data_IF_217652601949
#
_entry.id   IF_217652601949
#
_cell.length_a   1.000
_cell.length_b   1.000
_cell.length_c   1.000
_cell.angle_alpha   90.00
_cell.angle_beta   90.00
_cell.angle_gamma   90.00
#
_symmetry.space_group_name_H-M   'P 1'
#
loop_
_entity.id
_entity.type
_entity.pdbx_description
1 polymer ?
#
# COMPACT_ATOMS: atom_id res chain seq x y z
N UNK A 1 -6.51 8.88 25.47
CA UNK A 1 -6.18 7.62 24.91
C UNK A 1 -5.42 8.69 23.52
N UNK A 2 -4.01 8.73 23.97
CA UNK A 2 -3.54 9.71 22.73
C UNK A 2 -3.86 9.34 21.30
N UNK A 3 -3.69 10.46 20.40
CA UNK A 3 -3.96 10.19 19.34
C UNK A 3 -2.80 9.28 18.18
N UNK A 4 -2.80 8.01 17.97
CA UNK A 4 -1.96 7.24 17.70
C UNK A 4 -1.22 7.74 16.67
N UNK A 5 -1.96 8.46 15.73
CA UNK A 5 -1.25 8.85 14.68
C UNK A 5 -0.52 9.97 14.38
N UNK A 6 -0.01 10.71 15.40
CA UNK A 6 1.03 12.23 16.16
C UNK A 6 2.02 11.41 16.71
N UNK A 7 1.82 9.64 17.24
CA UNK A 7 3.30 8.79 17.94
C UNK A 7 4.13 9.27 16.97
N UNK A 8 5.22 9.42 17.76
CA UNK A 8 6.80 9.22 16.53
C UNK A 8 6.90 7.60 16.05
N UNK A 9 6.60 6.61 17.12
CA UNK A 9 6.48 5.28 16.61
C UNK A 9 5.62 4.86 15.52
N UNK A 10 4.85 5.55 15.13
CA UNK A 10 3.56 5.46 14.06
C UNK A 10 3.78 5.78 12.80
N UNK A 11 4.67 7.25 13.04
CA UNK A 11 5.35 7.36 12.11
C UNK A 11 6.46 7.03 11.25
N UNK A 12 7.29 6.49 12.14
CA UNK A 12 8.84 5.94 11.99
C UNK A 12 8.15 4.53 11.01
N UNK A 13 7.54 4.20 11.52
CA UNK A 13 6.83 2.26 10.92
C UNK A 13 6.35 3.02 9.59
N UNK A 14 5.31 4.17 9.13
CA UNK A 14 4.31 4.18 8.18
C UNK A 14 5.69 4.63 7.20
N UNK A 15 6.77 5.75 7.77
CA UNK A 15 7.73 5.47 6.96
C UNK A 15 8.57 4.33 6.32
N UNK A 16 9.20 3.45 6.90
CA UNK A 16 9.63 2.21 6.90
C UNK A 16 8.63 1.57 6.13
N UNK A 17 7.48 1.63 6.69
CA UNK A 17 6.74 0.97 5.18
C UNK A 17 6.47 1.17 4.12
N UNK A 18 6.60 2.70 4.14
CA UNK A 18 6.30 3.17 2.59
C UNK A 18 7.49 3.01 1.68
N UNK A 19 8.68 3.59 2.19
CA UNK A 19 10.30 3.51 1.89
C UNK A 19 10.72 1.60 1.46
N UNK A 20 10.06 0.92 2.57
CA UNK A 20 10.25 -0.36 2.35
C UNK A 20 9.26 -0.87 0.73
N UNK A 21 8.39 -0.45 0.64
CA UNK A 21 7.94 -1.02 -0.50
C UNK A 21 8.94 -0.97 -1.64
N UNK A 22 9.14 0.43 -2.02
CA UNK A 22 10.49 0.66 -3.04
C UNK A 22 12.08 -0.35 -2.92
N UNK A 23 12.24 -0.02 -1.70
CA UNK A 23 13.94 -0.39 -1.12
C UNK A 23 14.10 -1.57 -1.27
N UNK A 24 13.01 -2.75 -0.37
CA UNK A 24 13.20 -4.17 -0.66
C UNK A 24 13.23 -4.90 -2.27
N UNK A 25 11.71 -3.96 -3.01
CA UNK A 25 12.12 -4.70 -3.96
C UNK A 25 13.53 -4.62 -5.04
N UNK A 26 14.01 -3.26 -4.64
CA UNK A 26 15.40 -3.46 -5.08
C UNK A 26 16.69 -3.76 -4.85
N UNK A 27 16.50 -4.27 -3.76
CA UNK A 27 17.20 -5.25 -2.97
C UNK A 27 17.06 -6.90 -3.61
N UNK A 28 15.87 -7.39 -3.69
CA UNK A 28 15.74 -8.64 -3.88
C UNK A 28 15.71 -9.05 -5.70
N UNK A 29 15.73 -7.83 -6.38
CA UNK A 29 16.33 -8.50 -7.79
C UNK A 29 17.31 -8.48 -7.89
N UNK A 30 18.28 -7.97 -6.97
CA UNK A 30 19.99 -8.76 -7.15
C UNK A 30 19.79 -10.37 -6.92
N UNK A 31 19.09 -10.97 -6.26
CA UNK A 31 18.72 -12.08 -5.65
C UNK A 31 18.14 -13.14 -6.86
N UNK A 32 17.66 -12.80 -7.58
CA UNK A 32 16.44 -13.17 -8.67
C UNK A 32 17.23 -12.65 -10.33
N UNK A 33 17.72 -14.07 -10.67
CA UNK A 33 18.80 -13.84 -12.13
C UNK A 33 17.53 -13.63 -13.35
N UNK A 34 16.35 -14.50 -13.11
CA UNK A 34 15.47 -14.52 -14.51
C UNK A 34 14.52 -12.83 -13.92
N UNK A 35 14.72 -11.94 -13.39
CA UNK A 35 14.33 -10.92 -13.33
C UNK A 35 14.70 -9.92 -13.81
N UNK A 36 14.10 -8.68 -14.91
CA UNK A 36 14.36 -7.95 -15.62
C UNK A 36 13.60 -6.61 -14.85
N UNK A 37 14.04 -5.70 -14.27
CA UNK A 37 13.55 -4.27 -13.96
C UNK A 37 12.65 -3.49 -14.87
N UNK A 38 13.63 -3.26 -16.08
CA UNK A 38 12.84 -2.71 -17.25
C UNK A 38 11.83 -3.56 -18.11
N UNK A 39 11.30 -4.98 -18.06
CA UNK A 39 10.94 -5.31 -18.99
C UNK A 39 9.59 -6.34 -18.11
N UNK A 40 9.67 -6.61 -16.70
CA UNK A 40 8.91 -7.41 -15.93
C UNK A 40 8.61 -5.93 -14.66
N UNK A 41 6.75 -6.55 -14.49
CA UNK A 41 6.36 -5.94 -12.90
C UNK A 41 7.12 -6.27 -12.21
N UNK A 42 7.54 -5.27 -10.86
CA UNK A 42 8.02 -5.37 -10.26
C UNK A 42 7.50 -6.65 -9.02
N UNK A 43 5.83 -6.76 -8.81
CA UNK A 43 4.88 -8.26 -8.40
C UNK A 43 5.23 -9.36 -8.93
N UNK A 44 6.16 -9.14 -10.04
CA UNK A 44 7.19 -10.68 -10.46
C UNK A 44 8.09 -11.23 -9.49
N UNK A 45 8.58 -10.32 -8.77
CA UNK A 45 9.39 -10.66 -7.83
C UNK A 45 8.75 -11.60 -6.56
N UNK A 46 7.18 -11.97 -6.59
CA UNK A 46 6.50 -12.39 -5.76
C UNK A 46 5.81 -13.40 -6.25
N UNK A 47 6.20 -14.07 -7.69
CA UNK A 47 5.74 -15.72 -8.23
C UNK A 47 6.06 -16.61 -7.65
N UNK A 48 5.56 -17.84 -8.29
CA UNK A 48 5.81 -18.83 -7.49
C UNK A 48 7.81 -19.10 -8.09
N UNK A 49 7.83 -19.09 -9.06
CA UNK A 49 9.28 -19.45 -9.35
C UNK A 49 10.40 -18.28 -9.03
N UNK A 50 9.88 -17.33 -8.42
CA UNK A 50 11.31 -16.35 -7.67
C UNK A 50 11.63 -16.94 -6.61
N UNK A 51 13.12 -17.12 -6.57
CA UNK A 51 13.68 -17.43 -5.02
C UNK A 51 13.39 -16.65 -4.08
N UNK A 52 12.86 -15.02 -4.26
CA UNK A 52 12.79 -14.47 -3.11
C UNK A 52 10.98 -13.80 -2.92
N UNK A 53 10.25 -15.02 -3.19
CA UNK A 53 8.94 -14.99 -3.51
C UNK A 53 8.45 -14.49 -2.03
N UNK A 54 9.21 -15.68 -1.32
CA UNK A 54 8.08 -15.67 0.46
C UNK A 54 8.31 -14.41 1.13
N UNK A 55 9.78 -13.61 0.71
CA UNK A 55 9.94 -12.22 1.49
C UNK A 55 9.41 -11.17 0.73
N UNK A 56 9.37 -11.45 -0.34
CA UNK A 56 8.64 -10.11 -1.41
C UNK A 56 6.63 -9.74 -0.87
N UNK A 57 6.22 -11.81 -0.92
CA UNK A 57 5.19 -11.71 -0.39
C UNK A 57 4.39 -11.56 1.25
N UNK A 58 4.97 -11.75 1.77
CA UNK A 58 5.15 -11.44 3.27
C UNK A 58 5.34 -10.13 3.69
N UNK A 59 6.14 -9.22 2.85
CA UNK A 59 6.44 -7.81 2.72
C UNK A 59 5.42 -7.10 2.26
N UNK A 60 4.48 -7.46 1.75
CA UNK A 60 3.19 -7.07 0.67
C UNK A 60 2.14 -7.70 1.98
N UNK A 61 2.19 -8.46 2.49
CA UNK A 61 0.95 -8.81 3.77
C UNK A 61 1.40 -8.54 4.55
N UNK A 62 2.54 -7.67 5.40
CA UNK A 62 3.08 -6.76 6.35
C UNK A 62 2.09 -5.57 5.91
N UNK A 63 2.68 -5.30 4.43
CA UNK A 63 2.52 -3.54 4.29
C UNK A 63 0.60 -3.43 4.21
N UNK A 64 0.12 -4.11 3.93
CA UNK A 64 -1.70 -4.82 4.01
C UNK A 64 -1.89 -4.35 5.09
N UNK A 65 -1.83 -5.39 6.39
CA UNK A 65 -2.22 -5.39 7.68
C UNK A 65 -1.76 -3.75 7.78
N UNK A 66 -0.74 -3.12 7.77
CA UNK A 66 -0.15 -2.41 8.56
C UNK A 66 -1.17 -0.66 7.73
N UNK A 67 -1.27 -0.87 6.81
CA UNK A 67 -2.15 0.25 5.96
C UNK A 67 -3.37 0.24 6.11
N UNK A 68 -4.16 -1.19 6.10
CA UNK A 68 -5.47 -1.14 7.04
C UNK A 68 -5.39 -0.73 8.44
N UNK A 69 -4.61 -1.40 9.26
CA UNK A 69 -4.53 -0.31 10.86
C UNK A 69 -4.36 1.06 10.59
N UNK A 70 -3.83 1.46 9.80
CA UNK A 70 -3.66 3.34 9.76
C UNK A 70 -4.81 3.68 9.13
N UNK A 71 -5.49 2.87 7.82
CA UNK A 71 -7.05 3.39 7.39
C UNK A 71 -7.82 3.47 8.91
N UNK A 72 -7.86 2.78 9.54
CA UNK A 72 -8.53 2.71 11.16
C UNK A 72 -8.14 3.75 11.73
N UNK A 73 -7.10 3.61 12.14
CA UNK A 73 -6.38 5.10 12.72
C UNK A 73 -6.91 6.27 12.41
N UNK A 74 -7.26 6.80 11.19
CA UNK A 74 -7.00 7.63 10.25
C UNK A 74 -8.78 8.17 10.27
N UNK A 75 -9.74 7.28 10.59
CA UNK A 75 -11.06 6.93 10.22
C UNK A 75 -11.45 7.32 12.09
N UNK A 76 -10.98 6.85 13.32
CA UNK A 76 -11.19 7.06 14.26
C UNK A 76 -10.97 8.16 15.09
N UNK A 77 -9.80 8.81 14.32
CA UNK A 77 -9.67 10.22 14.96
C UNK A 77 -9.88 11.09 14.05
N UNK A 78 -10.88 11.04 12.79
CA UNK A 78 -11.30 12.03 12.23
C UNK A 78 -13.11 12.42 12.01
N UNK A 79 -13.26 11.03 12.71
CA UNK A 79 -14.65 10.75 12.44
C UNK A 79 -16.07 11.55 13.35
N UNK A 80 -14.83 12.03 14.55
CA UNK A 80 -15.79 12.98 15.13
C UNK A 80 -16.03 14.62 14.25
N UNK A 81 -15.08 14.93 13.71
CA UNK A 81 -15.22 16.45 12.91
C UNK A 81 -15.43 16.06 11.49
N UNK A 82 -14.93 15.36 11.06
CA UNK A 82 -14.92 15.28 9.59
C UNK A 82 -15.77 13.61 8.90
N UNK A 83 -16.79 13.31 9.74
CA UNK A 83 -17.40 12.28 9.02
C UNK A 83 -17.13 11.96 7.64
N UNK A 84 -17.76 12.54 6.89
CA UNK A 84 -17.44 12.02 5.74
C UNK A 84 -16.43 12.01 4.88
N UNK A 85 -15.06 12.84 5.36
CA UNK A 85 -14.00 12.92 5.03
C UNK A 85 -12.93 11.80 5.93
N UNK A 86 -13.72 11.06 6.66
CA UNK A 86 -13.03 10.03 7.47
C UNK A 86 -13.19 8.84 6.28
N UNK A 87 -14.83 8.48 6.02
CA UNK A 87 -15.01 7.29 5.03
C UNK A 87 -14.32 7.32 4.46
N UNK A 88 -14.53 8.31 3.45
CA UNK A 88 -13.44 8.24 2.47
C UNK A 88 -11.65 7.98 2.62
N UNK A 89 -11.48 8.71 3.59
CA UNK A 89 -9.80 8.25 3.87
C UNK A 89 -9.62 7.26 4.12
N UNK A 90 -10.69 6.28 4.54
CA UNK A 90 -10.86 5.04 5.19
C UNK A 90 -11.16 3.79 3.96
N UNK A 91 -12.02 4.46 3.10
CA UNK A 91 -11.95 3.66 1.85
C UNK A 91 -11.27 3.81 0.55
N UNK A 92 -10.44 4.80 0.90
CA UNK A 92 -9.27 5.20 -0.32
C UNK A 92 -7.69 4.05 0.36
N UNK A 93 -7.51 4.88 1.71
CA UNK A 93 -5.78 3.92 2.17
C UNK A 93 -6.53 2.59 2.18
N UNK A 94 -7.68 1.76 2.85
CA UNK A 94 -7.88 0.59 3.08
C UNK A 94 -8.19 -0.50 1.81
N UNK A 95 -8.97 0.11 0.99
CA UNK A 95 -9.00 -0.29 -0.47
C UNK A 95 -7.32 -0.77 -1.13
N UNK A 96 -6.58 0.15 -1.14
CA UNK A 96 -5.12 -0.05 -1.18
C UNK A 96 -4.48 -0.93 -0.32
N UNK A 97 -4.42 -1.34 0.84
CA UNK A 97 -4.16 -2.13 1.55
C UNK A 97 -4.58 -3.30 1.34
N UNK A 98 -6.00 -3.43 1.13
CA UNK A 98 -6.68 -4.70 1.11
C UNK A 98 -5.90 -5.44 -0.61
N UNK A 99 -6.12 -4.28 -1.60
CA UNK A 99 -5.98 -4.99 -2.97
C UNK A 99 -4.23 -4.91 -3.23
N UNK A 100 -3.38 -3.68 -3.06
CA UNK A 100 -2.08 -4.43 -3.56
C UNK A 100 -1.59 -4.09 -2.24
N UNK A 101 -2.23 -4.70 -0.79
CA UNK A 101 -1.42 -5.59 0.35
C UNK A 101 -1.32 -7.00 0.22
N UNK A 102 -2.33 -7.27 0.14
CA UNK A 102 -3.04 -8.22 1.49
C UNK A 102 -3.36 -9.36 0.22
N UNK A 103 -4.44 -8.92 -0.98
CA UNK A 103 -4.73 -9.67 -1.67
C UNK A 103 -3.60 -10.11 -2.70
N UNK A 104 -2.56 -9.04 -3.07
CA UNK A 104 -1.66 -9.11 -3.79
C UNK A 104 -0.19 -10.17 -3.14
N UNK A 105 -0.60 -10.05 -1.98
CA UNK A 105 0.26 -11.17 -1.09
C UNK A 105 0.38 -11.88 -1.08
N UNK A 106 -0.91 -12.71 -1.31
CA UNK A 106 -1.64 -13.36 -0.94
C UNK A 106 -1.66 -14.75 -2.05
N UNK A 107 -1.99 -13.68 -3.72
CA UNK A 107 -2.50 -14.35 -4.44
C UNK A 107 -1.11 -14.04 -5.76
N UNK A 108 -0.54 -15.12 -6.24
CA UNK A 108 0.79 -15.12 -6.66
C UNK A 108 0.57 -14.91 -8.19
N UNK A 109 1.43 -13.79 -8.32
CA UNK A 109 1.61 -13.79 -10.09
C UNK A 109 2.46 -14.44 -10.98
N UNK A 110 2.40 -14.99 -12.10
CA UNK A 110 3.28 -15.55 -12.95
C UNK A 110 4.35 -14.54 -13.22
N UNK A 111 5.44 -15.18 -13.68
CA UNK A 111 6.58 -14.05 -14.15
C UNK A 111 6.32 -13.84 -15.89
N UNK A 112 5.72 -14.76 -16.37
CA UNK A 112 5.25 -14.44 -17.84
C UNK A 112 3.99 -13.95 -17.87
N UNK A 113 4.04 -12.55 -18.36
CA UNK A 113 2.60 -12.37 -18.20
C UNK A 113 1.71 -12.30 -19.76
N UNK A 114 2.11 -13.53 -20.40
CA UNK A 114 1.22 -14.22 -21.35
C UNK A 114 0.90 -15.13 -20.49
N UNK A 115 0.94 -15.67 -19.58
CA UNK A 115 0.39 -16.75 -18.66
C UNK A 115 -0.32 -16.05 -17.52
N UNK A 116 -1.48 -16.29 -18.12
CA UNK A 116 -2.76 -15.50 -17.35
C UNK A 116 -3.66 -16.90 -16.51
N UNK A 117 -3.12 -16.76 -14.86
CA UNK A 117 -4.19 -17.29 -14.38
C UNK A 117 -5.28 -16.84 -13.10
N UNK A 118 -6.24 -17.74 -13.07
CA UNK A 118 -7.05 -17.25 -11.89
C UNK A 118 -6.40 -16.43 -11.15
N UNK A 119 -5.37 -16.59 -10.10
CA UNK A 119 -4.45 -16.32 -8.92
C UNK A 119 -3.98 -14.75 -9.47
N UNK A 120 -3.37 -14.71 -10.98
CA UNK A 120 -2.79 -13.31 -11.60
C UNK A 120 -3.96 -12.01 -11.59
N UNK A 121 -4.99 -12.96 -12.34
CA UNK A 121 -6.21 -11.99 -12.68
C UNK A 121 -6.52 -11.11 -11.29
N UNK A 122 -6.63 -12.19 -10.49
CA UNK A 122 -7.23 -11.59 -9.02
C UNK A 122 -6.32 -10.62 -8.28
N UNK A 123 -4.92 -10.96 -8.43
CA UNK A 123 -3.68 -9.94 -7.97
C UNK A 123 -4.08 -8.70 -9.01
N UNK A 124 -3.98 -9.19 -9.98
CA UNK A 124 -4.13 -7.44 -11.32
C UNK A 124 -5.40 -6.98 -10.71
N UNK A 125 -6.10 -6.90 -10.87
CA UNK A 125 -7.37 -6.60 -11.01
C UNK A 125 -7.44 -5.62 -9.51
N UNK A 126 -7.01 -6.35 -8.71
CA UNK A 126 -7.46 -6.11 -7.05
C UNK A 126 -6.52 -5.13 -6.78
N UNK A 127 -5.04 -5.24 -6.91
CA UNK A 127 -3.74 -4.33 -7.01
C UNK A 127 -4.16 -2.85 -7.92
N UNK A 128 -4.81 -2.97 -9.14
CA UNK A 128 -5.17 -1.63 -10.00
C UNK A 128 -6.43 -1.23 -9.23
N UNK A 129 -7.34 -1.93 -8.53
CA UNK A 129 -7.97 -1.34 -8.02
C UNK A 129 -7.30 -0.36 -6.43
N UNK A 130 -6.77 -1.01 -6.07
CA UNK A 130 -6.12 -0.79 -4.67
C UNK A 130 -4.96 0.26 -4.76
N UNK A 131 -4.31 0.55 -6.39
CA UNK A 131 -3.70 1.88 -6.92
C UNK A 131 -4.76 2.95 -6.96
N UNK A 132 -5.71 2.79 -7.81
CA UNK A 132 -6.59 3.73 -8.27
C UNK A 132 -7.35 4.30 -7.03
N UNK A 133 -7.47 3.74 -5.94
CA UNK A 133 -8.33 3.72 -5.14
C UNK A 133 -7.07 5.10 -3.79
N UNK A 134 -6.09 4.40 -4.00
CA UNK A 134 -4.88 5.37 -3.11
C UNK A 134 -4.58 6.79 -3.72
N UNK A 135 -4.83 6.75 -5.04
CA UNK A 135 -4.62 8.40 -5.83
C UNK A 135 -5.91 9.67 -5.34
N UNK A 136 -6.54 8.94 -4.65
CA UNK A 136 -7.32 9.63 -3.36
C UNK A 136 -6.92 10.07 -2.27
N UNK A 137 -6.23 9.38 -1.75
CA UNK A 137 -5.58 9.33 -0.45
C UNK A 137 -5.05 11.05 -0.24
N UNK A 138 -4.20 11.38 -0.86
CA UNK A 138 -3.58 12.68 -0.69
C UNK A 138 -3.68 13.89 -0.85
N UNK A 139 -5.14 13.67 -1.37
CA UNK A 139 -5.91 14.62 -1.66
C UNK A 139 -6.76 14.90 -0.58
N UNK A 140 -7.24 13.99 -0.56
CA UNK A 140 -8.72 14.05 0.99
C UNK A 140 -7.82 14.53 1.99
N UNK A 141 -6.70 13.87 2.19
CA UNK A 141 -5.81 14.28 3.64
C UNK A 141 -5.00 15.73 3.20
N UNK A 142 -4.92 16.35 2.39
CA UNK A 142 -4.71 17.85 1.91
C UNK A 142 -5.99 18.40 2.77
N UNK A 143 -7.08 17.98 1.85
CA UNK A 143 -8.43 19.12 2.25
C UNK A 143 -8.65 18.42 3.91
N UNK A 144 -8.40 17.65 4.36
CA UNK A 144 -8.46 17.26 5.73
C UNK A 144 -7.51 18.23 6.65
N UNK A 145 -6.11 18.60 6.18
CA UNK A 145 -5.26 19.17 7.00
C UNK A 145 -5.85 21.00 6.37
N UNK A 146 -6.07 21.55 5.21
CA UNK A 146 -7.09 22.63 5.58
C UNK A 146 -7.82 22.88 6.14
N UNK A 147 -8.84 22.05 6.52
CA UNK A 147 -10.11 21.94 7.73
C UNK A 147 -9.24 22.01 8.87
N UNK A 148 -8.18 21.66 9.12
CA UNK A 148 -7.28 21.61 10.23
C UNK A 148 -6.74 22.75 10.92
N UNK A 149 -6.80 23.88 9.92
CA UNK A 149 -5.81 25.27 9.45
C UNK A 149 -4.53 24.94 9.41
N UNK A 150 -3.91 23.38 9.13
CA UNK A 150 -2.39 22.96 8.32
C UNK A 150 -2.05 23.35 7.32
N UNK A 151 -2.29 25.03 6.85
CA UNK A 151 -1.82 24.85 5.49
C UNK A 151 -0.95 24.85 4.72
N UNK A 152 0.26 24.49 5.30
CA UNK A 152 1.69 23.81 4.65
C UNK A 152 1.77 22.87 4.38
N UNK A 153 0.93 21.88 5.39
CA UNK A 153 0.80 20.43 4.86
C UNK A 153 -0.29 20.18 4.10
N UNK A 154 -1.51 20.90 4.08
CA UNK A 154 -2.75 20.53 2.87
C UNK A 154 -1.65 21.23 1.56
N UNK A 155 -0.98 21.69 1.44
CA UNK A 155 -0.27 22.48 -0.06
C UNK A 155 1.09 21.18 -0.57
N UNK A 156 1.43 20.81 0.13
CA UNK A 156 2.20 19.35 0.26
C UNK A 156 2.36 17.95 0.11
N UNK A 157 0.72 17.66 0.45
CA UNK A 157 0.14 16.51 0.80
C UNK A 157 -0.47 16.38 -0.97
#
# INVERSE_FOLDING_TARGET
MGNIITSKIFHSVMLFTVVGKFFLPWILCRYYDGYNSKTMAMSALGSLQSPVCVIYNTWLIWLGCFLAFAAAAYFFTTKKDFPILSVLLLFSLGTFAVGAGLVSGIFHVNENKDIVTAASKVHGISAAIGFMALLFFPLLNGILAFKQNNIIFGIVD
#
